data_IF_322315701859
#
_entry.id   IF_322315701859
#
_cell.length_a   1.000
_cell.length_b   1.000
_cell.length_c   1.000
_cell.angle_alpha   90.00
_cell.angle_beta   90.00
_cell.angle_gamma   90.00
#
_symmetry.space_group_name_H-M   'P 1'
#
loop_
_entity.id
_entity.type
_entity.pdbx_description
1 polymer ?
#
# COMPACT_ATOMS: atom_id res chain seq x y z
N UNK A 1 12.24 0.29 -10.67
CA UNK A 1 11.71 0.82 -9.75
C UNK A 1 10.97 1.58 -10.94
N UNK A 2 9.55 1.76 -10.93
CA UNK A 2 8.89 2.41 -11.63
C UNK A 2 8.00 3.44 -11.04
N UNK A 3 7.98 4.61 -9.90
CA UNK A 3 7.90 5.59 -9.23
C UNK A 3 7.08 6.43 -10.39
N UNK A 4 5.84 5.87 -10.00
CA UNK A 4 4.87 7.31 -10.76
C UNK A 4 4.56 7.87 -9.49
N UNK A 5 4.72 9.77 -9.89
CA UNK A 5 3.65 10.50 -8.55
C UNK A 5 2.83 10.37 -8.78
N UNK A 6 1.58 10.20 -8.14
CA UNK A 6 0.16 10.91 -8.16
C UNK A 6 -0.09 12.30 -7.60
N UNK A 7 -1.40 12.97 -7.31
CA UNK A 7 -1.68 13.97 -6.36
C UNK A 7 -0.73 14.02 -5.34
N UNK A 8 -0.22 15.28 -4.74
CA UNK A 8 0.61 15.03 -3.64
C UNK A 8 0.05 13.95 -2.58
N UNK A 9 0.91 13.59 -1.78
CA UNK A 9 0.97 12.25 -0.92
C UNK A 9 -0.20 10.79 -1.49
N UNK A 10 -0.01 10.74 -2.98
CA UNK A 10 -0.87 9.58 -3.58
C UNK A 10 0.41 9.27 -4.50
N UNK A 11 0.60 7.67 -3.97
CA UNK A 11 1.95 7.42 -4.90
C UNK A 11 1.84 5.87 -5.53
N UNK A 12 2.29 5.39 -6.39
CA UNK A 12 2.32 3.94 -6.66
C UNK A 12 3.78 3.46 -7.04
N UNK A 13 3.92 2.46 -6.02
CA UNK A 13 5.32 1.52 -6.16
C UNK A 13 4.64 0.40 -6.70
N UNK A 14 5.40 -0.08 -8.11
CA UNK A 14 5.31 -1.25 -8.74
C UNK A 14 6.61 -2.23 -8.30
N UNK A 15 6.26 -2.83 -7.86
CA UNK A 15 7.77 -4.18 -8.11
C UNK A 15 7.91 -5.37 -9.12
N UNK A 16 9.26 -5.70 -9.51
CA UNK A 16 9.24 -6.07 -10.32
C UNK A 16 8.89 -7.49 -10.49
N UNK A 17 8.18 -8.42 -9.02
CA UNK A 17 7.76 -9.72 -8.80
C UNK A 17 6.51 -9.49 -9.43
N UNK A 18 5.81 -8.44 -9.59
CA UNK A 18 4.41 -7.89 -9.78
C UNK A 18 3.30 -7.88 -8.63
N UNK A 19 4.02 -7.41 -7.36
CA UNK A 19 3.77 -6.84 -6.22
C UNK A 19 3.58 -5.03 -6.30
N UNK A 20 2.67 -4.20 -5.84
CA UNK A 20 2.50 -3.48 -5.90
C UNK A 20 2.20 -3.02 -4.29
N UNK A 21 2.21 -1.45 -4.00
CA UNK A 21 1.88 -0.60 -2.83
C UNK A 21 1.53 0.27 -3.39
N UNK A 22 0.55 1.18 -2.87
CA UNK A 22 -0.38 2.35 -3.52
C UNK A 22 -0.22 3.42 -2.55
N UNK A 23 0.25 4.52 -1.78
CA UNK A 23 -0.49 5.33 -0.86
C UNK A 23 -1.48 6.15 -1.72
N UNK A 24 -2.45 6.56 -0.93
CA UNK A 24 -3.59 7.20 -1.23
C UNK A 24 -3.76 8.48 -0.89
N UNK A 25 -2.40 8.88 -0.19
CA UNK A 25 -2.75 10.20 1.00
C UNK A 25 -3.18 10.32 1.84
N UNK A 26 -3.10 11.14 2.71
CA UNK A 26 -4.43 11.30 4.20
C UNK A 26 -5.42 11.68 3.10
N UNK A 27 -6.25 10.64 3.17
CA UNK A 27 -7.92 11.13 3.27
C UNK A 27 -8.74 11.74 3.88
N UNK A 28 -9.65 12.43 4.26
CA UNK A 28 -10.48 13.01 4.96
C UNK A 28 -10.95 11.79 6.10
N UNK A 29 -10.71 11.92 7.15
CA UNK A 29 -11.24 10.91 7.82
C UNK A 29 -12.67 11.01 8.13
N UNK A 30 -12.85 10.16 8.28
CA UNK A 30 -14.13 9.55 8.36
C UNK A 30 -15.35 9.57 9.65
N UNK A 31 -15.57 10.87 10.01
CA UNK A 31 -15.64 11.10 11.59
C UNK A 31 -14.44 11.29 12.35
N UNK A 32 -14.47 10.63 13.20
CA UNK A 32 -13.21 9.91 14.38
C UNK A 32 -12.46 9.01 14.22
N UNK A 33 -12.60 8.60 12.74
CA UNK A 33 -12.10 6.87 12.05
C UNK A 33 -11.14 7.39 11.26
N UNK A 34 -9.53 8.05 11.66
CA UNK A 34 -8.69 7.91 9.99
C UNK A 34 -8.90 6.41 9.19
N UNK A 35 -9.14 6.89 7.67
CA UNK A 35 -9.08 6.39 6.71
C UNK A 35 -7.98 5.59 6.44
N UNK A 36 -7.81 4.91 6.60
CA UNK A 36 -6.37 3.46 6.40
C UNK A 36 -5.89 4.26 4.78
N UNK A 37 -4.87 4.53 4.72
CA UNK A 37 -4.33 4.98 2.98
C UNK A 37 -3.38 4.16 2.17
N UNK A 38 -2.91 3.10 2.27
CA UNK A 38 -2.65 2.37 1.87
C UNK A 38 -3.17 1.08 1.50
N UNK A 39 -3.01 0.81 0.13
CA UNK A 39 -3.43 -0.34 -0.86
C UNK A 39 -2.33 -1.21 -1.12
N UNK A 40 -2.18 -2.53 -0.84
CA UNK A 40 -0.99 -3.18 -1.00
C UNK A 40 -1.72 -4.51 -1.74
N UNK A 41 -0.56 -5.37 -2.76
CA UNK A 41 -0.71 -6.46 -3.20
C UNK A 41 0.69 -7.21 -3.01
N UNK A 42 0.54 -8.15 -2.10
CA UNK A 42 1.65 -9.02 -1.54
C UNK A 42 1.92 -10.27 -2.41
N UNK A 43 2.98 -10.71 -2.06
CA UNK A 43 3.00 -12.54 -2.47
C UNK A 43 2.84 -13.14 -1.24
N UNK A 44 1.89 -14.26 -1.81
CA UNK A 44 1.63 -15.26 -1.33
C UNK A 44 1.95 -17.24 -1.36
N UNK A 45 2.77 -17.58 -0.56
CA UNK A 45 2.80 -18.72 -1.00
C UNK A 45 2.03 -19.90 -0.78
N UNK A 46 1.31 -20.59 -1.79
CA UNK A 46 0.54 -21.34 -2.17
C UNK A 46 0.86 -22.89 -1.13
N UNK A 47 0.92 -23.77 -0.20
CA UNK A 47 0.67 -24.87 0.27
C UNK A 47 1.70 -25.96 -1.00
N UNK A 48 1.47 -25.59 -2.24
CA UNK A 48 2.23 -26.35 -3.47
C UNK A 48 3.59 -25.72 -4.01
N UNK A 49 4.23 -25.01 -2.93
CA UNK A 49 5.23 -24.01 -2.96
C UNK A 49 5.11 -22.91 -3.74
N UNK A 50 4.29 -22.66 -4.81
CA UNK A 50 4.73 -21.45 -5.53
C UNK A 50 3.88 -20.00 -5.10
N UNK A 51 4.70 -19.42 -5.34
CA UNK A 51 4.50 -17.41 -4.93
C UNK A 51 3.38 -17.25 -5.75
N UNK A 52 2.00 -16.66 -5.51
CA UNK A 52 0.93 -16.13 -6.54
C UNK A 52 0.73 -14.84 -5.92
N UNK A 53 0.33 -13.98 -6.94
CA UNK A 53 0.15 -12.70 -6.50
C UNK A 53 -1.03 -13.00 -5.69
N UNK A 54 -1.29 -12.26 -4.53
CA UNK A 54 -2.80 -12.43 -3.41
C UNK A 54 -3.38 -10.93 -3.81
N UNK A 55 -4.45 -11.37 -2.97
CA UNK A 55 -5.60 -10.15 -3.13
C UNK A 55 -4.96 -8.59 -2.39
N UNK A 56 -5.78 -7.60 -2.91
CA UNK A 56 -5.06 -6.61 -2.61
C UNK A 56 -5.91 -6.08 -1.03
N UNK A 57 -4.95 -5.98 -0.24
CA UNK A 57 -5.29 -5.73 1.10
C UNK A 57 -5.66 -4.22 1.24
N UNK A 58 -6.02 -3.76 1.90
CA UNK A 58 -6.67 -1.89 2.37
C UNK A 58 -5.84 -1.84 3.88
N UNK A 59 -5.13 -1.28 4.30
CA UNK A 59 -4.53 -0.78 5.49
C UNK A 59 -4.16 0.17 6.16
N UNK A 60 -4.10 0.37 7.54
CA UNK A 60 -3.03 1.63 7.81
C UNK A 60 -1.81 1.71 7.50
N UNK A 61 -1.04 2.92 7.24
CA UNK A 61 0.35 2.87 7.12
C UNK A 61 1.13 2.43 8.77
N UNK A 62 2.27 1.44 8.94
CA UNK A 62 3.02 1.23 9.53
C UNK A 62 3.45 2.38 10.05
N UNK A 63 4.07 2.80 11.14
CA UNK A 63 5.39 3.74 11.18
C UNK A 63 5.88 4.08 11.19
N UNK A 64 6.99 3.25 10.17
CA UNK A 64 7.58 3.64 9.29
C UNK A 64 7.36 4.50 7.80
N UNK A 65 5.77 4.17 7.44
CA UNK A 65 5.22 3.99 6.25
C UNK A 65 4.42 5.50 6.53
N UNK A 66 4.13 5.90 7.84
CA UNK A 66 3.59 7.07 7.82
C UNK A 66 4.75 8.45 8.07
N UNK A 67 4.25 9.32 6.77
CA UNK A 67 5.32 10.44 6.49
C UNK A 67 5.08 11.68 7.72
N UNK A 68 4.55 11.17 8.44
CA UNK A 68 4.71 12.31 9.79
C UNK A 68 4.12 11.99 11.27
N UNK A 69 5.03 11.39 11.77
CA UNK A 69 6.01 11.78 13.35
C UNK A 69 7.04 11.74 13.36
N UNK A 70 7.34 13.39 13.39
CA UNK A 70 8.14 14.04 15.25
C UNK A 70 7.21 15.36 14.60
#
# INVERSE_FOLDING_TARGET
MLEKPGREGQYTTHNEDGTWKQYRGSGKPHGDIERPNIKEVSLDTVPDGRTVISKSKVRYPTLEEYPGEK
#
